data_IF_481903180269
#
_entry.id   IF_481903180269
#
_cell.length_a   1.000
_cell.length_b   1.000
_cell.length_c   1.000
_cell.angle_alpha   90.00
_cell.angle_beta   90.00
_cell.angle_gamma   90.00
#
_symmetry.space_group_name_H-M   'P 1'
#
loop_
_entity.id
_entity.type
_entity.pdbx_description
1 polymer ?
#
# COMPACT_ATOMS: atom_id res chain seq x y z
N UNK A 1 10.90 12.45 0.44
CA UNK A 1 9.67 12.45 0.48
C UNK A 1 9.10 13.98 0.09
N UNK A 2 9.76 15.01 -0.10
CA UNK A 2 10.07 16.02 -0.71
C UNK A 2 9.78 15.78 -2.46
N UNK A 3 8.91 16.83 -3.03
CA UNK A 3 8.75 17.02 -4.39
C UNK A 3 10.12 17.98 -4.86
N UNK A 4 10.89 17.07 -6.00
CA UNK A 4 11.95 17.47 -6.50
C UNK A 4 11.85 18.31 -7.97
N UNK A 5 12.33 19.52 -8.53
CA UNK A 5 11.96 19.72 -9.43
C UNK A 5 13.25 19.74 -10.57
N UNK A 6 14.45 18.81 -10.33
CA UNK A 6 14.59 18.16 -11.18
C UNK A 6 15.37 16.91 -10.93
N UNK A 7 15.67 16.08 -11.42
CA UNK A 7 16.14 14.69 -10.98
C UNK A 7 17.61 14.78 -11.07
N UNK A 8 18.15 15.64 -11.61
CA UNK A 8 19.48 15.81 -11.56
C UNK A 8 20.18 16.51 -10.72
N UNK A 9 19.42 17.50 -10.04
CA UNK A 9 19.94 18.64 -9.52
C UNK A 9 20.49 17.66 -7.87
N UNK A 10 21.48 16.76 -8.17
CA UNK A 10 21.91 16.17 -7.03
C UNK A 10 22.50 17.02 -5.77
N UNK A 11 22.72 17.84 -6.05
CA UNK A 11 23.77 18.70 -5.04
C UNK A 11 22.49 20.10 -4.27
N UNK A 12 21.80 19.84 -4.80
CA UNK A 12 20.39 20.87 -4.19
C UNK A 12 19.19 20.47 -4.05
N UNK A 13 18.87 19.07 -3.39
CA UNK A 13 17.94 18.45 -3.06
C UNK A 13 16.66 19.76 -2.30
N UNK A 14 15.76 19.63 -2.19
CA UNK A 14 15.17 20.41 -1.29
C UNK A 14 14.97 19.83 -0.09
N UNK A 15 14.82 20.22 1.55
CA UNK A 15 14.80 20.22 2.63
C UNK A 15 13.74 20.16 3.23
N UNK A 16 13.71 19.91 4.46
CA UNK A 16 12.76 20.52 5.11
C UNK A 16 12.70 21.80 6.06
N UNK A 17 14.13 22.05 5.97
CA UNK A 17 13.87 23.78 6.29
C UNK A 17 14.06 24.92 5.27
N UNK A 18 13.64 24.27 4.12
CA UNK A 18 13.84 25.28 2.81
C UNK A 18 12.12 26.06 3.60
N UNK A 19 12.29 27.01 2.31
CA UNK A 19 10.89 28.17 2.69
C UNK A 19 9.78 27.17 2.11
N UNK A 20 8.67 27.67 3.69
CA UNK A 20 7.56 26.51 3.16
C UNK A 20 6.93 26.66 2.01
N UNK A 21 6.64 27.56 1.41
CA UNK A 21 5.96 28.12 -0.21
C UNK A 21 6.42 27.26 -1.14
N UNK A 22 8.01 26.96 -0.73
CA UNK A 22 8.73 26.22 -2.09
C UNK A 22 8.82 24.62 -2.07
N UNK A 23 7.85 23.81 -0.87
CA UNK A 23 7.79 22.51 -0.12
C UNK A 23 6.60 22.15 -0.46
N UNK A 24 6.82 20.61 -1.43
CA UNK A 24 5.40 19.89 -1.42
C UNK A 24 5.85 18.89 -0.69
N UNK A 25 5.29 17.84 -0.13
CA UNK A 25 4.94 16.61 0.21
C UNK A 25 5.04 15.74 -1.14
N UNK A 26 5.92 14.87 -1.59
CA UNK A 26 5.68 13.95 -3.19
C UNK A 26 4.54 12.74 -2.57
N UNK A 27 4.64 12.32 -1.59
CA UNK A 27 3.61 11.23 -1.02
C UNK A 27 4.28 10.76 0.15
N UNK A 28 4.04 9.48 0.61
CA UNK A 28 4.48 8.72 1.67
C UNK A 28 5.74 7.64 0.93
N UNK A 29 6.54 7.04 1.73
CA UNK A 29 7.53 6.33 1.69
C UNK A 29 7.27 4.78 1.57
N UNK A 30 6.86 4.11 0.01
CA UNK A 30 6.73 2.90 0.17
C UNK A 30 8.24 1.71 -0.13
N UNK A 31 8.40 0.83 -0.49
CA UNK A 31 9.33 -0.04 -0.58
C UNK A 31 9.03 -0.67 -1.87
N UNK A 32 9.58 -0.65 -3.01
CA UNK A 32 9.06 -2.26 -3.53
C UNK A 32 9.08 -3.27 -3.21
N UNK A 33 7.84 -4.44 -3.92
CA UNK A 33 8.28 -5.49 -3.57
C UNK A 33 9.22 -6.32 -3.87
N UNK A 34 10.26 -7.11 -3.87
CA UNK A 34 11.33 -7.78 -4.42
C UNK A 34 10.73 -9.48 -4.69
N UNK A 35 9.21 -9.78 -4.54
CA UNK A 35 9.62 -11.09 -4.76
C UNK A 35 10.10 -12.13 -4.20
N UNK A 36 10.51 -13.28 -4.54
CA UNK A 36 10.86 -14.47 -4.04
C UNK A 36 12.56 -14.61 -4.07
N UNK A 37 13.22 -13.62 -5.00
CA UNK A 37 14.44 -13.71 -4.48
C UNK A 37 14.75 -12.32 -4.11
N UNK A 38 15.28 -12.32 -2.60
CA UNK A 38 15.94 -11.46 -1.57
C UNK A 38 16.89 -12.05 -0.75
N UNK A 39 17.40 -13.69 -1.39
CA UNK A 39 18.39 -14.22 -1.18
C UNK A 39 19.74 -12.76 -0.99
N UNK A 40 19.82 -12.58 -2.06
CA UNK A 40 21.09 -11.98 -3.07
C UNK A 40 21.54 -10.68 -1.56
N UNK A 41 20.17 -10.08 -1.01
CA UNK A 41 20.55 -9.12 0.02
C UNK A 41 20.84 -9.55 1.87
N UNK A 42 20.58 -10.78 1.80
CA UNK A 42 20.87 -11.47 3.08
C UNK A 42 21.89 -11.57 3.52
N UNK A 43 23.41 -11.41 2.85
CA UNK A 43 24.65 -11.61 2.87
C UNK A 43 25.35 -10.60 4.28
N UNK A 44 24.45 -9.68 4.94
CA UNK A 44 24.57 -8.69 5.70
C UNK A 44 24.78 -9.27 7.06
N UNK A 45 23.74 -10.31 6.98
CA UNK A 45 23.36 -10.85 8.11
C UNK A 45 24.31 -12.25 8.99
N UNK A 46 25.07 -12.66 8.36
CA UNK A 46 26.43 -13.45 9.15
C UNK A 46 27.28 -12.89 9.42
N UNK A 47 27.46 -11.64 9.73
CA UNK A 47 28.26 -10.38 10.54
C UNK A 47 28.04 -11.03 11.72
N UNK A 48 29.29 -11.67 12.45
CA UNK A 48 29.35 -11.41 13.77
C UNK A 48 29.14 -10.42 14.94
N UNK A 49 29.63 -9.39 14.55
CA UNK A 49 29.36 -7.95 15.17
C UNK A 49 28.08 -7.38 14.76
N UNK A 50 27.17 -7.19 15.05
CA UNK A 50 26.35 -6.49 14.88
C UNK A 50 26.51 -4.95 15.90
N UNK A 51 26.39 -4.16 14.85
CA UNK A 51 26.14 -2.31 15.37
C UNK A 51 25.72 -2.15 16.28
N UNK A 52 25.62 -1.08 17.15
CA UNK A 52 24.63 -0.65 18.02
C UNK A 52 23.47 -0.05 17.07
N UNK A 53 23.15 0.03 15.61
CA UNK A 53 21.91 0.06 14.95
C UNK A 53 21.55 -1.08 14.33
N UNK A 54 22.05 -1.95 14.48
CA UNK A 54 21.58 -3.11 13.91
C UNK A 54 20.42 -4.20 14.68
N UNK A 55 19.94 -4.82 14.50
CA UNK A 55 18.37 -5.63 14.59
C UNK A 55 18.18 -6.96 14.08
N UNK A 56 19.00 -7.96 14.82
CA UNK A 56 17.78 -9.14 14.62
C UNK A 56 17.31 -9.75 14.83
N UNK A 57 16.28 -10.40 13.33
CA UNK A 57 15.18 -10.62 13.16
C UNK A 57 14.47 -12.09 13.09
N UNK A 58 14.24 -12.50 13.06
CA UNK A 58 13.56 -13.95 12.68
C UNK A 58 12.15 -13.68 11.82
N UNK A 59 12.64 -13.49 10.38
CA UNK A 59 11.37 -13.50 9.97
C UNK A 59 10.29 -15.21 9.80
N UNK A 60 9.09 -14.67 9.41
CA UNK A 60 8.34 -15.65 9.30
C UNK A 60 8.36 -16.29 7.76
N UNK A 61 8.56 -17.49 7.88
CA UNK A 61 7.97 -18.55 6.90
C UNK A 61 7.17 -17.66 5.93
N UNK A 62 7.04 -18.48 4.48
CA UNK A 62 6.86 -17.74 3.29
C UNK A 62 5.34 -18.64 3.30
N UNK A 63 3.99 -18.27 2.93
CA UNK A 63 2.93 -18.98 2.47
C UNK A 63 2.30 -19.34 3.60
N UNK A 64 2.34 -18.83 5.06
CA UNK A 64 1.60 -19.02 6.16
C UNK A 64 0.70 -18.10 6.38
N UNK A 65 -0.81 -18.14 6.04
CA UNK A 65 -1.90 -17.68 6.59
C UNK A 65 -1.98 -17.39 8.12
N UNK A 66 -2.94 -16.25 8.29
CA UNK A 66 -3.38 -15.59 9.75
C UNK A 66 -4.72 -14.98 9.29
N UNK A 67 -5.26 -15.59 10.18
CA UNK A 67 -6.84 -15.21 10.25
C UNK A 67 -6.80 -14.02 11.59
N UNK A 68 -7.18 -12.73 10.84
CA UNK A 68 -7.87 -11.96 12.65
C UNK A 68 -9.09 -11.19 12.24
N UNK A 69 -9.79 -10.60 13.02
CA UNK A 69 -11.14 -9.71 13.14
C UNK A 69 -10.94 -8.13 13.05
N UNK A 70 -11.88 -7.55 12.47
CA UNK A 70 -11.95 -6.30 12.81
C UNK A 70 -13.21 -6.38 13.03
N UNK A 71 -13.20 -5.40 14.16
CA UNK A 71 -14.78 -5.08 15.05
C UNK A 71 -14.64 -3.40 14.77
N UNK A 72 -15.67 -2.88 14.09
CA UNK A 72 -16.20 -1.61 13.99
C UNK A 72 -17.63 -1.19 13.95
N UNK A 73 -17.29 -0.33 14.46
CA UNK A 73 -19.14 0.14 15.18
C UNK A 73 -19.22 2.00 14.61
N UNK A 74 -20.28 1.99 13.72
CA UNK A 74 -20.98 3.25 13.37
C UNK A 74 -20.39 4.29 12.43
N UNK A 75 -19.97 3.37 11.25
CA UNK A 75 -19.30 3.54 9.90
C UNK A 75 -19.98 4.34 9.27
N UNK A 76 -20.44 4.68 8.50
CA UNK A 76 -21.14 5.14 7.21
C UNK A 76 -20.46 4.23 6.30
N UNK A 77 -21.52 4.23 5.23
CA UNK A 77 -21.21 3.34 3.88
C UNK A 77 -19.59 3.92 3.26
N UNK A 78 -19.76 5.22 3.56
CA UNK A 78 -18.28 5.29 2.67
C UNK A 78 -16.33 5.23 3.68
N UNK A 79 -17.48 5.16 4.82
CA UNK A 79 -16.06 4.46 5.72
C UNK A 79 -15.86 3.43 5.99
N UNK A 80 -17.04 2.65 6.12
CA UNK A 80 -16.97 0.99 5.67
C UNK A 80 -16.27 0.71 4.41
N UNK A 81 -16.44 1.56 2.98
CA UNK A 81 -15.54 1.28 1.96
C UNK A 81 -14.18 1.49 1.82
N UNK A 82 -14.06 2.73 2.69
CA UNK A 82 -12.78 3.55 2.70
C UNK A 82 -11.44 2.06 3.64
N UNK A 83 -12.11 1.57 4.70
CA UNK A 83 -11.37 0.57 5.09
C UNK A 83 -11.19 -0.84 4.35
N UNK A 84 -12.46 -1.36 3.89
CA UNK A 84 -12.65 -2.41 2.87
C UNK A 84 -11.45 -2.23 1.70
N UNK A 85 -11.60 -1.03 1.35
CA UNK A 85 -10.48 -0.31 0.29
C UNK A 85 -9.47 -0.83 0.64
N UNK A 86 -8.75 -0.28 1.89
CA UNK A 86 -7.64 0.04 2.12
C UNK A 86 -6.85 -1.75 2.64
N UNK A 87 -8.35 -2.29 3.21
CA UNK A 87 -7.56 -3.57 3.57
C UNK A 87 -7.40 -4.56 1.59
N UNK A 88 -8.81 -4.90 0.88
CA UNK A 88 -8.31 -5.52 -0.40
C UNK A 88 -7.54 -5.11 -1.38
N UNK A 89 -7.02 -3.98 -1.32
CA UNK A 89 -6.51 -3.48 -2.67
C UNK A 89 -7.58 -3.64 -3.94
N UNK A 90 -7.53 -2.89 -4.37
CA UNK A 90 -8.55 -3.17 -5.80
C UNK A 90 -7.44 -3.55 -6.53
N UNK A 91 -8.15 -4.68 -7.55
CA UNK A 91 -7.17 -5.82 -8.62
C UNK A 91 -8.39 -5.03 -9.87
N UNK A 92 -6.95 -4.58 -10.40
CA UNK A 92 -7.31 -3.80 -11.53
C UNK A 92 -6.92 -3.97 -13.01
N UNK A 93 -5.89 -4.59 -13.28
CA UNK A 93 -4.99 -5.09 -14.21
C UNK A 93 -4.57 -6.43 -14.43
N UNK A 94 -4.92 -7.62 -13.44
CA UNK A 94 -4.88 -8.61 -13.61
C UNK A 94 -2.93 -8.98 -12.67
N UNK A 95 -2.83 -7.63 -11.82
CA UNK A 95 -1.59 -7.55 -10.93
C UNK A 95 -2.16 -8.29 -10.04
N UNK A 96 -1.59 -8.65 -8.85
CA UNK A 96 -1.55 -9.13 -7.78
C UNK A 96 -0.91 -7.82 -7.09
N UNK A 97 -1.39 -7.43 -6.01
CA UNK A 97 -1.09 -6.21 -5.05
C UNK A 97 -0.98 -6.75 -3.20
N UNK A 98 -0.42 -6.60 -2.76
CA UNK A 98 0.36 -6.82 -1.40
C UNK A 98 0.39 -5.58 -0.59
N UNK A 99 0.40 -5.61 0.88
CA UNK A 99 0.50 -5.00 1.79
C UNK A 99 2.07 -5.15 2.06
N UNK A 100 2.76 -4.01 2.11
CA UNK A 100 3.73 -4.18 3.52
C UNK A 100 3.49 -3.85 5.03
N UNK A 101 4.19 -5.16 5.35
CA UNK A 101 4.03 -5.19 6.86
C UNK A 101 5.24 -5.92 7.94
N UNK A 102 5.29 -5.35 8.71
CA UNK A 102 6.36 -5.59 9.68
C UNK A 102 8.01 -4.89 9.27
N UNK A 103 8.84 -5.19 9.90
CA UNK A 103 10.54 -4.67 9.58
C UNK A 103 10.88 -5.62 8.65
N UNK A 104 12.12 -4.55 7.71
CA UNK A 104 12.98 -5.44 7.13
C UNK A 104 11.96 -4.97 5.80
N UNK A 105 10.96 -4.32 5.52
CA UNK A 105 10.26 -3.70 4.37
C UNK A 105 11.40 -2.83 3.18
N UNK A 106 12.69 -2.55 3.30
CA UNK A 106 13.28 -2.18 2.18
C UNK A 106 14.05 -3.39 1.90
N UNK A 107 14.22 -4.53 2.34
CA UNK A 107 14.99 -6.09 2.25
C UNK A 107 13.69 -6.86 1.46
N UNK A 108 12.84 -6.34 1.25
CA UNK A 108 12.07 -7.00 0.64
C UNK A 108 10.91 -7.77 1.04
N UNK A 109 11.12 -7.86 2.39
CA UNK A 109 10.33 -8.79 3.90
C UNK A 109 8.98 -8.03 3.86
N UNK A 110 7.96 -8.79 4.18
CA UNK A 110 6.69 -8.53 4.47
C UNK A 110 5.57 -7.92 3.99
N UNK A 111 6.02 -8.85 2.70
CA UNK A 111 4.76 -8.77 1.32
C UNK A 111 3.92 -9.63 2.18
N UNK A 112 2.19 -8.91 2.42
CA UNK A 112 1.19 -9.72 3.09
C UNK A 112 0.06 -9.33 2.02
N UNK A 113 -0.62 -10.50 1.36
CA UNK A 113 -2.07 -10.05 0.62
C UNK A 113 -2.66 -10.38 1.72
N UNK A 114 -3.95 -8.96 1.83
CA UNK A 114 -5.22 -9.87 2.56
C UNK A 114 -6.37 -9.58 1.61
N UNK A 115 -7.34 -10.18 2.58
CA UNK A 115 -8.31 -10.82 1.78
C UNK A 115 -9.70 -10.54 2.95
N UNK A 116 -10.98 -10.06 2.78
CA UNK A 116 -11.65 -10.25 3.38
C UNK A 116 -12.60 -12.04 3.40
N UNK A 117 -12.69 -12.81 4.18
CA UNK A 117 -13.39 -13.83 4.21
C UNK A 117 -14.91 -13.62 4.36
N UNK A 118 -15.55 -12.77 5.36
CA UNK A 118 -16.52 -12.08 5.48
C UNK A 118 -16.70 -10.84 6.11
N UNK A 119 -17.79 -10.39 5.64
CA UNK A 119 -18.21 -8.84 6.00
C UNK A 119 -19.73 -9.47 7.16
N UNK A 120 -20.01 -8.96 8.29
CA UNK A 120 -21.15 -8.93 8.95
C UNK A 120 -21.51 -7.97 9.36
N UNK A 121 -22.64 -7.60 9.07
CA UNK A 121 -23.51 -6.58 9.55
C UNK A 121 -24.55 -6.84 10.34
N UNK A 122 -24.52 -6.54 11.67
CA UNK A 122 -25.74 -6.43 12.93
C UNK A 122 -27.00 -5.30 12.12
N UNK A 123 -27.67 -5.74 12.26
CA UNK A 123 -29.09 -4.62 11.76
C UNK A 123 -29.11 -4.32 13.81
N UNK A 124 -28.80 -3.57 14.53
CA UNK A 124 -29.46 -2.95 15.28
C UNK A 124 -30.92 -2.32 15.36
N UNK A 125 -31.32 -1.78 14.61
CA UNK A 125 -32.52 -1.15 14.51
C UNK A 125 -33.75 -2.51 14.26
N UNK A 126 -33.25 -4.08 13.94
CA UNK A 126 -33.75 -4.73 13.64
C UNK A 126 -33.98 -5.34 14.72
N UNK A 127 -33.19 -5.61 15.79
CA UNK A 127 -32.76 -6.42 16.76
C UNK A 127 -33.39 -5.57 18.08
N UNK A 128 -33.39 -4.15 18.49
CA UNK A 128 -33.72 -3.41 18.99
C UNK A 128 -35.26 -3.29 19.10
N UNK A 129 -36.01 -3.13 17.37
CA UNK A 129 -37.17 -3.31 17.44
C UNK A 129 -38.53 -4.75 18.04
N UNK A 130 -37.15 -5.92 17.55
CA UNK A 130 -38.23 -7.48 17.78
C UNK A 130 -37.37 -8.16 18.98
N UNK A 131 -36.36 -7.36 19.82
CA UNK A 131 -35.96 -7.72 21.06
C UNK A 131 -36.89 -8.99 21.84
N UNK A 132 -37.94 -8.31 22.06
CA UNK A 132 -39.48 -9.10 23.28
C UNK A 132 -40.59 -9.54 21.95
N UNK A 133 -40.17 -9.70 20.71
CA UNK A 133 -41.43 -9.74 20.04
C UNK A 133 -41.93 -11.13 20.45
N UNK A 134 -40.75 -12.54 19.90
CA UNK A 134 -40.71 -13.75 19.74
C UNK A 134 -40.40 -14.30 21.33
N UNK A 135 -41.35 -15.27 21.81
CA UNK A 135 -40.53 -16.47 22.69
C UNK A 135 -38.82 -16.50 22.76
N UNK A 136 -38.39 -16.44 21.45
CA UNK A 136 -36.81 -17.03 21.93
C UNK A 136 -36.14 -15.44 21.79
N UNK A 137 -35.05 -15.27 22.03
CA UNK A 137 -34.27 -13.82 21.80
C UNK A 137 -33.78 -13.53 20.63
N UNK A 138 -33.81 -12.39 19.62
CA UNK A 138 -33.44 -12.58 17.91
C UNK A 138 -32.71 -11.38 18.53
N UNK A 139 -31.24 -12.02 18.39
CA UNK A 139 -29.82 -11.13 18.63
C UNK A 139 -29.85 -10.22 17.45
N UNK A 140 -30.79 -9.72 16.52
CA UNK A 140 -30.64 -9.55 15.19
C UNK A 140 -29.20 -9.92 14.04
N UNK A 141 -29.02 -11.38 14.19
CA UNK A 141 -27.92 -11.59 13.79
C UNK A 141 -27.18 -11.23 12.76
N UNK A 142 -26.28 -11.37 12.43
CA UNK A 142 -25.55 -11.30 11.57
C UNK A 142 -25.97 -11.45 9.81
N UNK A 143 -25.98 -10.05 9.30
CA UNK A 143 -26.49 -10.45 7.90
C UNK A 143 -25.23 -11.01 7.69
N UNK A 144 -24.98 -12.40 6.81
CA UNK A 144 -24.17 -12.71 5.85
C UNK A 144 -24.25 -12.31 4.50
N UNK A 145 -22.82 -12.09 3.94
CA UNK A 145 -22.98 -12.08 2.19
C UNK A 145 -23.10 -10.61 2.01
N UNK A 146 -23.06 -9.71 2.51
CA UNK A 146 -23.00 -7.94 2.19
C UNK A 146 -22.06 -7.41 1.21
N UNK A 147 -22.51 -7.08 -0.31
CA UNK A 147 -21.93 -6.70 -0.97
C UNK A 147 -20.93 -5.92 -0.87
N UNK A 148 -19.67 -6.15 -0.63
CA UNK A 148 -18.51 -5.07 -0.58
C UNK A 148 -18.55 -4.40 -1.34
N UNK A 149 -18.58 -4.36 -2.98
CA UNK A 149 -18.91 -3.56 -4.12
C UNK A 149 -19.64 -2.05 -3.71
N UNK A 150 -20.63 -2.60 -3.02
CA UNK A 150 -21.56 -1.67 -2.99
C UNK A 150 -21.05 -0.41 -1.86
N UNK A 151 -20.00 -1.10 -1.04
CA UNK A 151 -19.04 0.01 0.13
C UNK A 151 -17.96 0.25 -0.61
N UNK A 152 -17.17 0.02 -2.09
CA UNK A 152 -16.07 0.11 -2.68
C UNK A 152 -16.86 1.46 -3.15
N UNK A 153 -18.05 1.17 -3.90
CA UNK A 153 -18.86 2.40 -4.78
C UNK A 153 -19.12 3.67 -4.11
N UNK A 154 -19.88 3.23 -2.39
CA UNK A 154 -19.83 4.72 -1.85
C UNK A 154 -18.86 5.52 -1.14
N UNK A 155 -17.42 4.83 -1.40
CA UNK A 155 -16.51 5.11 -0.86
C UNK A 155 -15.86 6.12 -2.05
N UNK A 156 -15.57 5.47 -2.94
CA UNK A 156 -14.81 6.07 -4.60
C UNK A 156 -15.89 7.25 -4.64
N UNK A 157 -17.06 7.22 -4.95
CA UNK A 157 -18.41 8.31 -5.22
C UNK A 157 -18.00 9.52 -4.14
N UNK A 158 -17.99 9.39 -2.63
CA UNK A 158 -17.40 10.12 -1.65
C UNK A 158 -16.35 11.17 -1.93
N UNK A 159 -15.10 10.74 -2.10
CA UNK A 159 -13.86 10.72 -2.56
C UNK A 159 -13.98 11.67 -3.30
N UNK A 160 -14.33 11.27 -4.98
CA UNK A 160 -13.93 12.14 -6.36
C UNK A 160 -15.30 13.08 -5.39
N UNK A 161 -16.05 13.30 -5.50
CA UNK A 161 -16.90 14.10 -5.38
C UNK A 161 -16.71 15.26 -4.23
N UNK A 162 -15.72 15.02 -3.28
CA UNK A 162 -15.33 15.98 -2.20
C UNK A 162 -13.89 16.34 -2.81
N UNK A 163 -12.97 15.67 -3.49
CA UNK A 163 -11.99 16.04 -4.34
C UNK A 163 -12.21 17.24 -5.55
N UNK A 164 -13.46 17.05 -6.12
CA UNK A 164 -13.82 17.77 -7.22
C UNK A 164 -13.08 17.41 -8.62
N UNK A 165 -12.78 15.59 -8.69
CA UNK A 165 -12.11 15.65 -9.62
C UNK A 165 -12.67 14.68 -10.48
N UNK A 166 -12.51 14.93 -11.66
CA UNK A 166 -12.89 14.12 -12.78
C UNK A 166 -12.90 12.37 -12.88
N UNK A 167 -13.61 11.04 -13.50
CA UNK A 167 -12.98 9.92 -13.27
C UNK A 167 -12.90 9.35 -12.55
N UNK A 168 -12.76 7.99 -12.51
CA UNK A 168 -12.77 6.76 -11.49
C UNK A 168 -11.88 7.22 -10.13
N UNK A 169 -11.90 7.06 -9.10
CA UNK A 169 -10.99 7.09 -8.30
C UNK A 169 -9.79 6.50 -8.05
N UNK A 170 -9.43 4.92 -8.72
CA UNK A 170 -8.73 4.04 -9.13
C UNK A 170 -7.60 5.06 -9.83
N UNK A 171 -8.30 5.52 -11.44
CA UNK A 171 -7.74 6.56 -12.47
C UNK A 171 -6.88 7.63 -11.54
N UNK A 172 -7.14 8.01 -10.65
CA UNK A 172 -6.48 9.51 -9.93
C UNK A 172 -5.01 8.74 -10.18
N UNK A 173 -3.88 10.31 -10.15
CA UNK A 173 -2.71 9.91 -10.64
C UNK A 173 -1.62 9.19 -9.08
N UNK A 174 -2.21 9.88 -8.13
CA UNK A 174 -1.35 9.54 -6.77
C UNK A 174 -2.40 8.23 -6.53
N UNK A 175 -3.37 7.45 -6.85
CA UNK A 175 -3.75 6.42 -6.69
C UNK A 175 -3.10 5.29 -7.56
N UNK A 176 -2.74 5.88 -9.03
CA UNK A 176 -2.15 4.84 -9.67
C UNK A 176 -0.93 4.67 -9.72
N UNK A 177 -0.04 5.28 -8.61
CA UNK A 177 1.26 5.53 -7.91
C UNK A 177 1.05 4.53 -6.92
N UNK A 178 0.41 5.04 -6.13
CA UNK A 178 0.17 3.97 -4.66
C UNK A 178 0.09 2.05 -5.08
N UNK A 179 -0.86 1.98 -6.13
CA UNK A 179 -1.75 0.42 -6.75
C UNK A 179 0.00 0.17 -7.52
N UNK A 180 0.61 1.13 -7.98
CA UNK A 180 1.96 0.73 -9.08
C UNK A 180 3.33 -0.06 -7.60
N UNK A 181 3.14 0.81 -6.33
CA UNK A 181 4.36 0.54 -5.80
C UNK A 181 3.62 -0.66 -4.63
N UNK A 182 2.76 -0.83 -4.47
CA UNK A 182 2.13 -2.10 -3.99
C UNK A 182 1.54 -3.49 -4.95
N UNK A 183 2.49 -3.41 -6.35
CA UNK A 183 2.06 -4.39 -7.02
C UNK A 183 3.36 -5.71 -6.61
N UNK A 184 3.03 -6.93 -7.30
CA UNK A 184 3.59 -8.11 -6.52
C UNK A 184 3.79 -9.06 -7.35
N UNK A 185 4.89 -9.64 -8.20
CA UNK A 185 6.18 -9.13 -7.68
C UNK A 185 6.43 -7.67 -8.02
N UNK A 186 7.11 -6.85 -7.59
CA UNK A 186 7.37 -5.65 -8.07
C UNK A 186 8.31 -5.69 -9.36
N UNK A 187 8.84 -4.28 -9.54
CA UNK A 187 10.23 -4.43 -10.53
C UNK A 187 11.20 -4.96 -10.30
N UNK A 188 11.47 -5.72 -11.63
CA UNK A 188 13.44 -6.41 -11.70
C UNK A 188 14.42 -5.76 -10.82
N UNK A 189 14.78 -6.70 -9.82
CA UNK A 189 15.75 -6.55 -9.04
C UNK A 189 16.94 -5.42 -9.42
N UNK A 190 17.74 -5.99 -10.72
CA UNK A 190 18.14 -4.92 -11.07
C UNK A 190 18.47 -3.65 -11.15
N UNK A 191 16.82 -3.47 -11.32
CA UNK A 191 16.44 -1.61 -11.25
C UNK A 191 16.12 -0.90 -10.08
N UNK A 192 16.47 -1.57 -8.61
CA UNK A 192 16.53 -1.90 -7.36
C UNK A 192 17.51 -1.79 -6.71
N UNK A 193 17.77 -0.59 -6.06
CA UNK A 193 19.04 -1.45 -5.31
C UNK A 193 19.09 -0.48 -3.98
N UNK A 194 19.56 -0.87 -2.84
CA UNK A 194 20.07 0.07 -1.93
C UNK A 194 21.18 1.09 -2.03
N UNK A 195 20.83 1.98 -1.40
CA UNK A 195 22.33 3.19 -1.85
C UNK A 195 23.62 2.36 -0.76
N UNK A 196 24.86 2.59 -1.48
CA UNK A 196 26.18 2.14 -0.50
C UNK A 196 26.42 3.37 -0.13
N UNK A 197 27.56 3.20 0.34
CA UNK A 197 28.23 3.53 1.33
C UNK A 197 29.46 4.14 0.24
N UNK A 198 30.50 3.06 -0.23
CA UNK A 198 31.25 3.28 -1.34
C UNK A 198 31.27 4.41 -2.44
N UNK A 199 29.85 4.49 -2.87
CA UNK A 199 29.36 4.91 -3.83
C UNK A 199 29.29 6.87 -3.24
N UNK A 200 28.83 6.85 -2.11
CA UNK A 200 28.74 8.34 -1.36
C UNK A 200 27.13 8.20 -1.51
N UNK A 201 26.23 7.59 -1.73
CA UNK A 201 25.01 7.58 -2.57
C UNK A 201 23.75 8.26 -1.32
N UNK A 202 24.50 8.07 0.43
CA UNK A 202 24.02 8.63 1.35
C UNK A 202 24.02 10.18 1.41
N UNK A 203 25.56 10.49 0.54
CA UNK A 203 25.24 11.81 0.82
C UNK A 203 24.96 12.62 -0.81
N UNK A 204 24.85 12.41 -1.64
CA UNK A 204 24.40 12.54 -2.91
C UNK A 204 23.12 12.57 -3.23
N UNK A 205 22.29 11.55 -2.65
CA UNK A 205 20.92 11.35 -2.29
C UNK A 205 20.08 11.56 -3.59
N UNK A 206 20.22 10.79 -4.83
CA UNK A 206 19.28 10.61 -5.85
C UNK A 206 17.86 10.71 -5.19
N UNK A 207 17.80 11.53 -6.42
CA UNK A 207 15.82 11.48 -6.59
C UNK A 207 15.22 10.32 -6.64
N UNK A 208 14.29 9.95 -5.75
CA UNK A 208 13.30 9.05 -6.27
C UNK A 208 12.55 8.78 -7.67
N UNK A 209 12.61 8.32 -8.63
CA UNK A 209 12.00 8.38 -9.75
C UNK A 209 10.26 7.98 -9.60
N UNK A 210 9.57 8.37 -10.42
CA UNK A 210 8.21 8.48 -10.53
C UNK A 210 7.88 6.97 -10.58
N UNK A 211 7.00 6.51 -9.40
CA UNK A 211 6.95 4.91 -9.79
C UNK A 211 6.00 4.31 -11.16
N UNK A 212 5.34 5.30 -11.87
CA UNK A 212 4.69 5.38 -13.14
C UNK A 212 5.80 4.94 -14.22
N UNK A 213 6.41 5.76 -14.27
CA UNK A 213 8.16 5.51 -14.75
C UNK A 213 9.09 4.05 -14.47
N UNK A 214 8.49 3.94 -13.64
CA UNK A 214 10.02 2.55 -12.80
C UNK A 214 9.26 1.38 -13.76
N UNK A 215 7.32 1.66 -13.63
CA UNK A 215 6.85 0.05 -13.74
C UNK A 215 5.40 0.59 -14.93
N UNK A 216 5.82 1.08 -15.74
CA UNK A 216 4.72 1.57 -16.59
C UNK A 216 3.47 0.49 -16.87
N UNK A 217 2.72 1.18 -17.01
CA UNK A 217 1.16 0.22 -17.11
C UNK A 217 1.33 -0.57 -18.57
N UNK A 218 0.70 -1.91 -17.88
CA UNK A 218 1.20 -2.61 -19.38
C UNK A 218 0.45 -2.37 -20.85
N UNK A 219 -0.07 -1.34 -20.84
CA UNK A 219 -0.97 -0.59 -22.14
C UNK A 219 0.03 0.56 -22.60
N UNK A 220 1.18 0.64 -22.13
CA UNK A 220 2.10 1.84 -22.54
C UNK A 220 2.99 1.10 -23.45
N UNK A 221 2.90 0.88 -24.29
CA UNK A 221 3.67 -0.13 -25.61
C UNK A 221 5.19 0.98 -25.79
N UNK A 222 6.40 0.51 -25.41
CA UNK A 222 7.68 1.47 -25.05
C UNK A 222 7.98 1.40 -26.82
N UNK A 223 8.25 3.20 -26.72
CA UNK A 223 8.86 3.37 -28.20
C UNK A 223 9.94 2.35 -28.36
N UNK A 224 10.32 1.89 -28.70
CA UNK A 224 11.64 0.95 -29.09
C UNK A 224 12.62 2.33 -30.01
N UNK A 225 13.23 3.16 -28.95
CA UNK A 225 14.43 3.89 -29.02
C UNK A 225 15.42 2.95 -29.37
N UNK A 226 15.65 2.14 -30.87
CA UNK A 226 17.09 1.57 -31.60
C UNK A 226 18.13 2.93 -31.45
N UNK A 227 18.90 2.80 -30.76
CA UNK A 227 20.59 3.51 -30.94
C UNK A 227 21.52 1.76 -30.28
#
# INVERSE_FOLDING_TARGET
YLEQSQPDDSGKLKHYADIPQNIKIRGHKLYWHRGNDFSSHLHVFNQPNLGTQDTLIKPVKTELTFEFKINFENLTAAELGALLWAIELPAGDNQERCHRLGMAKPLGLGSVKIRVESLQIQDRQHRYQNLFQKAEWDDGGPKEGQNTATYHEAFEAYVTGHLGVGGPYGAQPRIQMLLTMLRFPGPNLNAICYMTIQSNQFKDRPVLPDPLRVFPAANAASPVTSH
#
